data_IF_626348332066
#
_entry.id   IF_626348332066
#
_cell.length_a   1.000
_cell.length_b   1.000
_cell.length_c   1.000
_cell.angle_alpha   90.00
_cell.angle_beta   90.00
_cell.angle_gamma   90.00
#
_symmetry.space_group_name_H-M   'P 1'
#
loop_
_entity.id
_entity.type
_entity.pdbx_description
1 polymer ?
#
# COMPACT_ATOMS: atom_id res chain seq x y z
N UNK A 1 -14.48 -5.81 19.97
CA UNK A 1 -14.52 -5.55 18.43
C UNK A 1 -13.23 -5.68 17.90
N UNK A 2 -13.30 -6.60 17.02
CA UNK A 2 -12.44 -6.32 15.79
C UNK A 2 -12.80 -4.80 14.64
N UNK A 3 -11.70 -3.69 14.25
CA UNK A 3 -12.22 -2.77 13.62
C UNK A 3 -12.50 -3.67 12.25
N UNK A 4 -13.53 -3.16 11.48
CA UNK A 4 -13.51 -3.65 10.01
C UNK A 4 -12.10 -2.95 9.43
N UNK A 5 -11.65 -3.73 8.71
CA UNK A 5 -10.53 -3.52 7.50
C UNK A 5 -11.43 -2.74 6.38
N UNK A 6 -11.03 -0.92 6.11
CA UNK A 6 -12.14 -0.21 4.82
C UNK A 6 -11.88 -0.41 4.01
N UNK A 7 -10.29 -0.85 3.55
CA UNK A 7 -9.56 -0.68 2.24
C UNK A 7 -10.51 -1.99 1.50
N UNK A 8 -10.13 -3.10 2.48
CA UNK A 8 -10.60 -4.22 2.45
C UNK A 8 -12.04 -4.40 1.98
N UNK A 9 -12.88 -3.52 2.54
CA UNK A 9 -14.51 -3.28 2.04
C UNK A 9 -14.74 -2.57 0.92
N UNK A 10 -13.85 -1.64 0.55
CA UNK A 10 -13.92 -0.69 -0.69
C UNK A 10 -13.40 -1.30 -1.74
N UNK A 11 -12.51 -2.49 -1.51
CA UNK A 11 -12.02 -3.72 -2.69
C UNK A 11 -13.11 -4.63 -3.20
N UNK A 12 -13.65 -5.18 -1.63
CA UNK A 12 -14.95 -6.34 -2.10
C UNK A 12 -16.33 -5.67 -2.60
N UNK A 13 -16.42 -4.03 -2.70
CA UNK A 13 -17.22 -3.54 -3.18
C UNK A 13 -17.26 -2.52 -4.58
N UNK A 14 -15.97 -3.12 -4.94
CA UNK A 14 -15.55 -2.32 -6.23
C UNK A 14 -15.58 -0.60 -6.27
N UNK A 15 -15.76 -0.42 -5.14
CA UNK A 15 -15.72 0.90 -5.02
C UNK A 15 -14.31 2.25 -5.19
N UNK A 16 -14.42 3.26 -5.78
CA UNK A 16 -13.32 3.74 -6.06
C UNK A 16 -12.43 4.08 -4.73
N UNK A 17 -11.03 4.12 -4.89
CA UNK A 17 -10.63 4.93 -3.70
C UNK A 17 -9.87 6.20 -3.71
N UNK A 18 -9.81 7.09 -2.42
CA UNK A 18 -8.47 7.89 -3.07
C UNK A 18 -7.43 8.36 -1.06
N UNK A 19 -6.28 7.83 -1.68
CA UNK A 19 -5.36 7.89 -0.62
C UNK A 19 -4.55 9.45 -0.90
N UNK A 20 -3.72 9.32 0.15
CA UNK A 20 -2.93 10.63 0.20
C UNK A 20 -1.38 9.67 0.78
N UNK A 21 0.20 9.89 0.42
CA UNK A 21 1.06 9.82 0.79
C UNK A 21 1.97 10.18 2.13
N UNK A 22 2.08 10.10 3.10
CA UNK A 22 2.26 10.63 4.48
C UNK A 22 3.95 9.95 4.85
N UNK A 23 4.75 11.12 5.00
CA UNK A 23 6.15 10.47 5.00
C UNK A 23 6.55 11.15 6.41
N UNK A 24 6.08 12.35 6.64
CA UNK A 24 6.27 12.71 8.48
C UNK A 24 5.40 11.84 9.07
N UNK A 25 5.91 11.53 10.57
CA UNK A 25 5.58 11.07 11.56
C UNK A 25 4.66 12.08 12.85
N UNK A 26 3.99 13.07 11.70
CA UNK A 26 3.45 13.83 12.84
C UNK A 26 1.74 13.60 12.65
N UNK A 27 1.15 13.08 13.87
CA UNK A 27 -0.35 12.62 14.07
C UNK A 27 -1.44 13.79 12.99
N UNK A 28 -0.85 15.15 13.69
CA UNK A 28 -2.03 16.58 12.82
C UNK A 28 -2.15 16.54 11.79
N UNK A 29 -1.30 16.06 10.88
CA UNK A 29 -1.34 15.79 9.37
C UNK A 29 -2.77 14.65 8.59
N UNK A 30 -2.37 13.29 9.79
CA UNK A 30 -4.08 13.07 9.48
C UNK A 30 -4.61 13.31 9.76
N UNK A 31 -4.93 14.30 10.88
CA UNK A 31 -6.13 15.04 11.47
C UNK A 31 -6.29 15.67 10.59
N UNK A 32 -5.45 16.35 9.83
CA UNK A 32 -5.96 17.37 8.97
C UNK A 32 -7.22 16.64 7.43
N UNK A 33 -5.99 15.22 7.38
CA UNK A 33 -6.56 14.88 6.15
C UNK A 33 -8.03 14.22 5.95
N UNK A 34 -7.78 13.84 7.86
CA UNK A 34 -9.61 13.51 8.08
C UNK A 34 -10.40 14.32 8.31
N UNK A 35 -10.55 15.33 8.89
CA UNK A 35 -11.15 16.83 8.46
C UNK A 35 -11.56 17.24 6.98
N UNK A 36 -10.31 16.82 6.41
CA UNK A 36 -10.79 17.58 4.88
C UNK A 36 -11.99 16.35 4.32
N UNK A 37 -12.29 14.72 4.92
CA UNK A 37 -13.06 14.21 4.65
C UNK A 37 -13.08 13.73 2.97
N UNK A 38 -12.44 13.97 2.32
CA UNK A 38 -12.62 13.26 0.90
C UNK A 38 -11.49 11.94 0.72
N UNK A 39 -10.80 11.78 1.92
CA UNK A 39 -9.76 10.51 1.54
C UNK A 39 -10.24 9.35 2.13
N UNK A 40 -10.31 8.09 1.65
CA UNK A 40 -10.68 6.83 2.08
C UNK A 40 -9.38 6.21 3.47
N UNK A 41 -8.21 6.52 2.61
CA UNK A 41 -7.06 5.99 3.21
C UNK A 41 -5.94 7.09 3.29
N UNK A 42 -4.57 6.98 4.45
CA UNK A 42 -3.91 7.37 4.33
C UNK A 42 -2.47 6.22 3.91
N UNK A 43 -1.19 5.98 3.37
CA UNK A 43 -0.28 5.48 3.17
C UNK A 43 0.88 6.11 3.81
N UNK A 44 1.61 5.66 5.20
CA UNK A 44 2.39 5.81 5.61
C UNK A 44 3.73 5.67 4.97
N UNK A 45 4.73 6.09 4.50
CA UNK A 45 5.95 5.27 3.57
C UNK A 45 7.02 5.42 4.49
N UNK A 46 6.84 3.75 5.46
CA UNK A 46 7.77 3.91 6.25
C UNK A 46 9.19 3.46 5.47
N UNK A 47 9.56 3.20 4.47
CA UNK A 47 10.67 2.96 3.67
C UNK A 47 11.57 4.27 3.47
N UNK A 48 11.42 5.23 3.53
CA UNK A 48 12.24 6.52 3.72
C UNK A 48 11.79 7.30 4.93
N UNK A 49 11.13 7.14 5.56
CA UNK A 49 10.98 7.96 6.84
C UNK A 49 11.76 7.41 7.39
N UNK A 50 12.52 8.54 9.19
CA UNK A 50 12.53 7.97 10.03
C UNK A 50 12.09 7.91 10.94
N UNK A 51 11.03 6.74 11.15
CA UNK A 51 10.03 6.54 12.08
C UNK A 51 10.33 5.33 13.01
N UNK A 52 10.12 5.21 14.14
CA UNK A 52 10.08 4.30 15.23
C UNK A 52 8.42 3.42 15.15
N UNK A 53 8.82 2.57 16.73
CA UNK A 53 7.24 1.68 16.58
C UNK A 53 6.33 1.99 17.07
N UNK A 54 6.63 3.34 18.16
CA UNK A 54 5.52 4.31 19.11
C UNK A 54 4.90 5.43 17.53
N UNK A 55 5.40 5.80 16.41
CA UNK A 55 5.06 6.69 15.24
C UNK A 55 4.36 5.22 14.75
N UNK A 56 4.51 4.33 14.70
CA UNK A 56 3.21 3.60 13.25
C UNK A 56 2.21 3.10 14.16
N UNK A 57 2.36 3.02 16.18
CA UNK A 57 1.23 2.83 16.85
C UNK A 57 0.41 4.20 16.87
N UNK A 58 0.84 5.47 16.74
CA UNK A 58 0.29 7.06 17.13
C UNK A 58 -0.26 7.08 15.23
N UNK A 59 0.53 6.83 14.33
CA UNK A 59 -0.18 7.41 12.77
C UNK A 59 -1.08 6.04 12.75
N UNK A 60 -1.18 4.71 12.65
CA UNK A 60 -2.27 4.07 12.68
C UNK A 60 -3.41 4.41 13.72
N UNK A 61 -3.04 4.75 15.24
CA UNK A 61 -4.41 5.55 16.02
C UNK A 61 -5.23 6.46 15.17
N UNK A 62 -4.40 7.23 14.99
CA UNK A 62 -4.63 8.75 14.63
C UNK A 62 -6.07 8.53 13.70
N UNK A 63 -5.45 7.81 12.45
CA UNK A 63 -6.24 7.05 11.13
C UNK A 63 -7.45 6.21 11.93
N UNK A 64 -7.39 5.66 12.49
CA UNK A 64 -8.76 5.32 13.31
C UNK A 64 -9.64 6.32 13.89
N UNK A 65 -9.18 7.31 14.68
CA UNK A 65 -10.06 8.05 15.19
C UNK A 65 -10.85 8.94 14.05
N UNK A 66 -10.46 9.39 13.13
CA UNK A 66 -11.05 10.07 11.92
C UNK A 66 -11.47 8.71 10.82
N UNK A 67 -11.71 7.90 11.21
CA UNK A 67 -12.37 6.29 10.55
C UNK A 67 -11.76 6.20 9.01
N UNK A 68 -10.30 6.85 9.08
CA UNK A 68 -9.14 6.58 7.68
C UNK A 68 -8.80 5.05 7.41
N UNK A 69 -8.77 4.40 6.32
CA UNK A 69 -8.34 3.51 6.33
C UNK A 69 -6.75 3.49 6.48
N UNK A 70 -5.27 2.61 6.77
CA UNK A 70 -4.25 3.19 6.68
C UNK A 70 -3.41 1.92 6.08
N UNK A 71 -2.61 2.53 5.03
CA UNK A 71 -1.43 1.30 4.39
C UNK A 71 -0.29 1.90 4.52
N UNK A 72 0.40 0.90 5.09
CA UNK A 72 2.12 0.93 5.25
C UNK A 72 2.88 0.93 4.24
N UNK A 73 4.02 1.34 3.38
CA UNK A 73 4.70 1.25 2.40
C UNK A 73 6.17 0.77 2.82
N UNK A 74 6.94 -0.47 3.05
CA UNK A 74 7.87 -1.00 3.74
C UNK A 74 9.02 -1.29 2.77
N UNK A 75 10.00 -0.89 2.94
CA UNK A 75 11.44 -1.60 2.16
C UNK A 75 11.37 -3.39 2.17
N UNK A 76 11.76 -3.97 1.23
CA UNK A 76 12.88 -4.64 1.28
C UNK A 76 13.70 -5.50 2.47
N UNK A 77 14.69 -4.95 2.70
CA UNK A 77 15.33 -5.14 3.68
C UNK A 77 15.06 -5.99 4.97
N UNK A 78 13.83 -4.59 5.33
CA UNK A 78 13.24 -5.26 6.65
C UNK A 78 11.76 -5.89 6.38
N UNK A 79 11.92 -6.55 5.29
CA UNK A 79 10.25 -6.66 4.81
C UNK A 79 9.26 -7.35 5.47
N UNK A 80 9.95 -8.59 6.22
CA UNK A 80 8.83 -9.29 7.31
C UNK A 80 8.89 -8.61 8.44
N UNK A 81 9.45 -7.86 9.14
CA UNK A 81 9.74 -7.25 10.49
C UNK A 81 8.94 -6.30 10.67
N UNK A 82 8.98 -5.46 9.33
CA UNK A 82 8.08 -3.92 9.11
C UNK A 82 6.95 -4.62 8.49
N UNK A 83 6.09 -5.13 7.86
CA UNK A 83 5.06 -6.18 7.31
C UNK A 83 4.23 -6.12 9.20
N UNK A 84 5.14 -7.26 9.81
CA UNK A 84 4.79 -7.52 10.66
C UNK A 84 4.16 -6.34 11.67
N UNK A 85 5.28 -5.62 12.27
CA UNK A 85 5.51 -4.17 12.58
C UNK A 85 3.76 -3.44 12.93
N UNK A 86 3.81 -2.89 11.08
CA UNK A 86 3.03 -2.04 10.48
C UNK A 86 1.13 -3.06 11.20
N UNK A 87 1.33 -4.40 10.98
CA UNK A 87 0.04 -5.19 10.60
C UNK A 87 -0.28 -5.09 12.30
N UNK A 88 0.56 -5.39 13.38
CA UNK A 88 0.74 -5.19 14.83
C UNK A 88 0.12 -3.86 15.01
N UNK A 89 0.54 -2.65 14.73
CA UNK A 89 0.28 -1.84 14.74
C UNK A 89 -1.23 -1.19 14.58
N UNK A 90 -1.71 -2.29 13.47
CA UNK A 90 -3.54 -2.14 13.36
C UNK A 90 -3.44 -1.43 11.66
N UNK A 91 -2.37 -1.28 10.82
CA UNK A 91 -2.63 -0.97 9.39
C UNK A 91 -3.24 -2.16 8.54
N UNK A 92 -4.19 -1.79 7.96
CA UNK A 92 -4.99 -2.28 7.12
C UNK A 92 -4.80 -2.89 5.49
N UNK A 93 -3.67 -2.43 5.19
CA UNK A 93 -2.66 -2.88 4.28
C UNK A 93 -1.46 -2.81 4.35
N UNK A 94 -0.73 -3.37 3.65
CA UNK A 94 0.91 -3.28 3.38
C UNK A 94 1.24 -3.45 2.17
N UNK A 95 1.85 -2.23 1.51
CA UNK A 95 2.38 -2.10 -0.05
C UNK A 95 3.79 -2.17 0.30
N UNK A 96 4.53 -3.09 -0.11
CA UNK A 96 5.53 -4.29 -0.93
C UNK A 96 6.54 -3.74 -1.87
N UNK A 97 7.51 -2.82 -1.76
CA UNK A 97 8.16 -2.71 -2.44
C UNK A 97 9.78 -3.82 -3.33
N UNK A 98 9.72 -3.41 -4.22
CA UNK A 98 10.98 -4.01 -4.38
C UNK A 98 10.95 -5.33 -5.49
N UNK A 99 9.79 -6.26 -5.56
CA UNK A 99 9.88 -7.19 -5.96
C UNK A 99 10.49 -7.62 -7.27
N UNK A 100 11.08 -8.92 -7.41
CA UNK A 100 11.42 -8.95 -8.78
C UNK A 100 10.93 -10.51 -9.26
N UNK A 101 10.48 -11.04 -8.36
CA UNK A 101 10.00 -12.41 -9.37
C UNK A 101 8.86 -13.33 -7.92
N UNK A 102 8.28 -14.27 -8.47
CA UNK A 102 7.29 -14.69 -7.69
C UNK A 102 7.54 -15.28 -6.08
N UNK A 103 9.08 -15.74 -6.43
CA UNK A 103 8.94 -16.12 -4.80
C UNK A 103 9.61 -14.93 -3.95
N UNK A 104 10.03 -13.93 -4.35
CA UNK A 104 9.59 -12.71 -3.47
C UNK A 104 8.40 -12.19 -2.80
N UNK A 105 7.27 -12.40 -3.83
CA UNK A 105 6.21 -12.29 -3.52
C UNK A 105 5.63 -13.51 -2.40
N UNK A 106 6.02 -14.23 -2.82
CA UNK A 106 5.26 -15.51 -1.34
C UNK A 106 5.89 -15.06 -0.78
N UNK A 107 7.12 -14.74 -0.41
CA UNK A 107 7.60 -14.67 0.78
C UNK A 107 7.08 -13.31 1.45
N UNK A 108 6.85 -12.30 0.48
CA UNK A 108 6.00 -11.31 1.11
C UNK A 108 4.70 -11.69 1.86
N UNK A 109 3.81 -12.34 0.95
CA UNK A 109 2.71 -12.72 1.30
C UNK A 109 2.75 -13.64 2.83
N UNK A 110 3.42 -14.13 2.89
CA UNK A 110 3.46 -15.56 3.67
C UNK A 110 4.74 -14.91 4.91
N UNK A 111 5.12 -13.42 5.30
CA UNK A 111 5.24 -12.82 6.07
C UNK A 111 4.28 -12.16 7.04
N UNK A 112 2.69 -11.83 5.84
CA UNK A 112 2.04 -11.17 6.68
C UNK A 112 0.79 -11.80 6.95
N UNK A 113 0.75 -12.90 6.07
CA UNK A 113 -0.04 -13.74 6.47
C UNK A 113 -0.36 -14.73 7.86
N UNK A 114 -1.62 -14.68 8.70
CA UNK A 114 -2.12 -15.56 9.65
C UNK A 114 -0.52 -16.54 9.51
N UNK A 115 -0.19 -17.46 10.31
CA UNK A 115 0.24 -18.54 11.21
C UNK A 115 -0.73 -19.39 11.21
N UNK A 116 -1.96 -20.25 10.50
CA UNK A 116 -2.69 -21.02 10.07
C UNK A 116 -2.86 -21.95 9.02
N UNK A 117 -3.59 -22.73 9.38
CA UNK A 117 -3.51 -23.90 8.42
C UNK A 117 -4.07 -23.17 6.98
N UNK A 118 -5.43 -22.64 7.10
CA UNK A 118 -6.27 -22.09 5.69
C UNK A 118 -5.34 -20.84 5.25
N UNK A 119 -4.43 -20.14 5.86
CA UNK A 119 -3.81 -19.07 5.23
C UNK A 119 -2.16 -19.35 5.23
N UNK A 120 -1.58 -20.29 5.44
CA UNK A 120 0.09 -20.55 5.42
C UNK A 120 1.09 -19.61 5.98
N UNK A 121 0.51 -18.62 6.35
CA UNK A 121 1.42 -17.71 6.78
C UNK A 121 2.46 -17.79 7.79
N UNK A 122 3.15 -17.00 8.64
CA UNK A 122 3.98 -16.45 9.92
C UNK A 122 3.41 -15.71 10.48
N UNK A 123 2.81 -15.08 10.46
CA UNK A 123 2.08 -14.08 11.62
C UNK A 123 1.29 -14.85 12.70
N UNK A 124 2.04 -14.83 13.84
CA UNK A 124 1.40 -15.50 15.05
C UNK A 124 0.18 -14.49 16.22
N UNK A 125 0.31 -14.59 17.64
CA UNK A 125 -0.27 -13.91 18.35
C UNK A 125 0.07 -12.33 18.69
N UNK A 126 0.79 -11.59 17.98
CA UNK A 126 1.32 -10.17 18.63
C UNK A 126 0.82 -8.96 17.97
N UNK A 127 -0.13 -8.37 18.34
CA UNK A 127 -1.11 -7.08 17.69
C UNK A 127 -1.10 -6.20 19.11
N UNK A 128 -0.64 -5.50 18.75
CA UNK A 128 -0.64 -3.95 19.58
C UNK A 128 -2.25 -4.08 19.98
N UNK A 129 -3.31 -4.28 19.85
CA UNK A 129 -4.48 -4.22 20.37
C UNK A 129 -5.38 -5.46 20.39
N UNK A 130 -4.98 -6.36 20.15
CA UNK A 130 -5.87 -7.58 19.99
C UNK A 130 -5.38 -8.52 21.04
N UNK A 131 -4.30 -8.20 21.18
CA UNK A 131 -3.27 -9.00 22.28
C UNK A 131 -3.95 -8.64 23.75
N UNK A 132 -3.61 -7.26 23.82
CA UNK A 132 -4.14 -6.88 24.85
C UNK A 132 -5.54 -6.66 25.20
N UNK A 133 -6.39 -6.78 24.23
CA UNK A 133 -7.79 -6.97 24.57
C UNK A 133 -8.28 -8.00 24.94
N UNK A 134 -7.26 -9.58 24.83
CA UNK A 134 -7.83 -10.79 24.57
C UNK A 134 -8.15 -11.12 23.63
N UNK A 135 -8.50 -10.84 22.34
CA UNK A 135 -9.04 -11.36 20.73
C UNK A 135 -7.77 -12.07 20.14
N UNK A 136 -6.60 -12.07 20.87
CA UNK A 136 -5.28 -12.51 20.41
C UNK A 136 -5.50 -14.22 19.77
N UNK A 137 -5.24 -14.55 18.65
CA UNK A 137 -5.58 -15.93 18.87
C UNK A 137 -6.63 -16.62 18.55
N UNK A 138 -7.94 -15.68 18.54
CA UNK A 138 -9.30 -16.43 18.33
C UNK A 138 -9.77 -16.39 16.60
N UNK A 139 -10.63 -16.91 16.35
CA UNK A 139 -11.23 -16.92 14.73
C UNK A 139 -11.13 -15.66 13.99
N UNK A 140 -11.51 -14.38 14.90
CA UNK A 140 -12.20 -13.27 14.77
C UNK A 140 -10.73 -12.63 14.23
N UNK A 141 -9.59 -13.10 15.28
CA UNK A 141 -8.27 -12.31 14.94
C UNK A 141 -7.75 -12.84 13.94
N UNK A 142 -7.55 -14.78 13.49
CA UNK A 142 -7.32 -15.37 12.10
C UNK A 142 -8.03 -14.13 10.88
N UNK A 143 -9.23 -14.00 10.93
CA UNK A 143 -9.51 -13.30 9.87
C UNK A 143 -9.79 -12.17 10.17
N UNK A 144 -9.51 -11.31 10.49
CA UNK A 144 -8.92 -9.96 11.01
C UNK A 144 -7.51 -9.75 10.25
N UNK A 145 -6.64 -10.84 10.41
CA UNK A 145 -5.07 -10.98 9.41
C UNK A 145 -5.35 -11.45 8.11
N UNK A 146 -6.55 -11.98 8.29
CA UNK A 146 -6.60 -12.82 6.38
C UNK A 146 -7.09 -11.42 5.74
N UNK A 147 -7.83 -10.23 6.16
CA UNK A 147 -8.31 -9.95 5.70
C UNK A 147 -7.15 -8.37 5.18
N UNK A 148 -5.90 -8.21 6.35
CA UNK A 148 -5.06 -7.36 5.63
C UNK A 148 -4.70 -7.59 4.35
N UNK A 149 -4.95 -6.34 3.41
CA UNK A 149 -4.43 -5.85 1.96
C UNK A 149 -3.44 -6.10 1.46
N UNK A 150 -2.87 -6.70 0.90
CA UNK A 150 -1.73 -7.19 0.80
C UNK A 150 -1.19 -6.42 -1.21
N UNK A 151 -0.95 -5.11 -1.63
CA UNK A 151 -0.07 -4.57 -2.34
C UNK A 151 1.10 -5.06 -2.44
N UNK A 152 1.46 -4.86 -3.53
CA UNK A 152 2.98 -4.68 -4.71
C UNK A 152 3.39 -3.64 -5.68
N UNK A 153 4.59 -3.16 -4.97
CA UNK A 153 5.09 -2.22 -6.24
C UNK A 153 5.52 -3.06 -7.55
N UNK A 154 5.10 -2.45 -8.82
CA UNK A 154 5.67 -3.12 -10.19
C UNK A 154 6.78 -2.11 -10.59
N UNK A 155 7.65 -2.54 -10.08
CA UNK A 155 9.18 -1.35 -10.33
C UNK A 155 10.49 -1.99 -10.71
N UNK A 156 10.15 -3.17 -10.91
CA UNK A 156 11.58 -4.04 -11.37
C UNK A 156 11.17 -4.75 -12.47
N UNK A 157 12.67 -4.54 -13.31
CA UNK A 157 12.02 -5.33 -14.74
C UNK A 157 12.37 -6.87 -14.45
N UNK A 158 12.32 -7.71 -13.76
CA UNK A 158 12.34 -8.88 -13.14
C UNK A 158 11.00 -8.88 -12.72
N UNK A 159 9.72 -8.06 -11.91
CA UNK A 159 8.51 -8.11 -11.84
C UNK A 159 7.44 -7.71 -13.53
N UNK A 160 7.77 -6.69 -13.67
CA UNK A 160 7.40 -6.59 -15.33
C UNK A 160 7.13 -7.90 -16.39
N UNK A 161 8.72 -8.59 -16.14
CA UNK A 161 9.15 -9.97 -17.10
C UNK A 161 8.06 -10.80 -16.74
N UNK A 162 7.68 -11.11 -15.73
CA UNK A 162 6.71 -12.08 -14.77
C UNK A 162 5.39 -11.93 -14.22
N UNK A 163 5.37 -10.65 -14.60
CA UNK A 163 3.50 -9.57 -14.17
C UNK A 163 2.95 -10.95 -14.30
N UNK A 164 2.56 -11.68 -15.43
CA UNK A 164 1.45 -12.36 -15.15
C UNK A 164 1.29 -13.36 -14.22
N UNK A 165 2.21 -14.26 -13.65
CA UNK A 165 2.60 -15.37 -12.86
C UNK A 165 2.26 -14.40 -11.82
N UNK A 166 2.91 -13.18 -10.95
CA UNK A 166 2.86 -12.86 -9.87
C UNK A 166 1.21 -12.37 -9.80
N UNK A 167 0.48 -11.57 -10.87
CA UNK A 167 -0.67 -11.15 -10.80
C UNK A 167 -2.02 -12.44 -10.43
N UNK A 168 -1.48 -13.53 -10.75
CA UNK A 168 -1.93 -15.18 -10.29
C UNK A 168 -1.72 -15.31 -9.27
N UNK A 169 -0.74 -15.25 -8.45
CA UNK A 169 -0.63 -15.37 -7.01
C UNK A 169 -2.15 -15.43 -6.40
N UNK A 170 -2.25 -16.02 -5.45
CA UNK A 170 -3.42 -16.01 -4.18
C UNK A 170 -2.49 -14.86 -3.50
N UNK A 171 -3.47 -13.72 -3.14
CA UNK A 171 -2.58 -12.80 -1.64
C UNK A 171 -1.90 -11.36 -2.63
N UNK A 172 -2.02 -11.62 -3.74
CA UNK A 172 -1.23 -10.08 -4.81
C UNK A 172 -3.08 -9.61 -5.34
N UNK A 173 -3.16 -8.95 -4.11
CA UNK A 173 -4.79 -7.87 -4.06
C UNK A 173 -5.01 -6.62 -4.58
N UNK A 174 -3.56 -5.74 -4.65
CA UNK A 174 -3.31 -4.47 -5.30
C UNK A 174 -1.97 -4.36 -6.15
N UNK A 175 -1.30 -3.63 -6.94
CA UNK A 175 -0.54 -3.13 -7.62
C UNK A 175 -0.67 -2.20 -7.85
N UNK A 176 1.01 -1.68 -7.73
CA UNK A 176 1.42 0.00 -7.96
C UNK A 176 2.54 0.37 -9.03
N UNK A 177 2.19 1.28 -10.00
CA UNK A 177 3.80 1.35 -10.56
C UNK A 177 4.93 2.28 -9.79
N UNK A 178 5.59 1.53 -9.82
CA UNK A 178 6.86 2.88 -9.73
C UNK A 178 7.88 2.95 -10.44
N UNK A 179 7.40 4.04 -11.16
CA UNK A 179 8.36 4.33 -12.81
C UNK A 179 9.55 4.90 -12.51
N UNK A 180 10.04 5.74 -11.58
CA UNK A 180 11.27 6.08 -11.15
C UNK A 180 12.23 5.40 -10.94
N UNK A 181 12.04 4.05 -10.44
CA UNK A 181 12.70 2.77 -9.72
C UNK A 181 12.44 1.90 -11.33
N UNK A 182 11.73 1.76 -11.15
CA UNK A 182 11.70 1.07 -13.13
C UNK A 182 12.48 1.70 -14.06
N UNK A 183 12.95 2.90 -14.05
CA UNK A 183 13.53 3.73 -14.99
C UNK A 183 15.20 3.48 -14.62
N UNK A 184 15.37 3.55 -13.34
CA UNK A 184 16.89 3.51 -12.65
C UNK A 184 17.49 2.21 -12.96
N UNK A 185 16.29 1.15 -12.49
CA UNK A 185 16.25 0.01 -12.66
C UNK A 185 16.96 -1.07 -13.98
N UNK A 186 16.25 -0.11 -15.16
CA UNK A 186 16.89 -0.36 -16.47
C UNK A 186 17.42 0.17 -17.47
N UNK A 187 18.33 0.85 -16.20
CA UNK A 187 19.26 2.07 -16.93
C UNK A 187 19.43 3.20 -17.02
N UNK A 188 17.68 3.83 -17.17
CA UNK A 188 17.41 5.18 -17.89
C UNK A 188 16.83 5.95 -16.77
N UNK A 189 17.49 6.25 -15.78
CA UNK A 189 17.41 6.82 -14.49
C UNK A 189 16.43 8.38 -14.81
N UNK A 190 15.54 8.29 -14.17
CA UNK A 190 14.26 9.51 -14.39
C UNK A 190 13.87 10.01 -15.46
N UNK A 191 14.25 8.54 -16.85
CA UNK A 191 13.67 8.95 -18.33
C UNK A 191 12.16 8.28 -18.45
N UNK A 192 11.18 9.04 -17.34
CA UNK A 192 9.79 8.61 -17.15
C UNK A 192 9.09 8.46 -18.51
N UNK A 193 9.42 9.69 -19.52
CA UNK A 193 8.97 9.59 -21.40
C UNK A 193 9.91 8.19 -22.16
N UNK A 194 10.47 7.69 -21.24
CA UNK A 194 11.33 6.43 -22.65
C UNK A 194 9.94 5.49 -23.19
N UNK A 195 10.34 5.00 -24.26
CA UNK A 195 9.11 4.27 -24.57
C UNK A 195 9.20 2.90 -23.90
N UNK A 196 10.11 2.01 -23.35
CA UNK A 196 10.35 0.99 -22.89
C UNK A 196 9.74 1.27 -21.58
N UNK A 197 9.85 2.51 -20.66
CA UNK A 197 9.10 2.09 -19.31
C UNK A 197 7.65 2.78 -19.56
N UNK A 198 7.25 3.66 -20.54
CA UNK A 198 5.78 3.71 -20.92
C UNK A 198 5.48 2.35 -21.49
N UNK A 199 5.70 1.52 -22.17
CA UNK A 199 5.04 0.28 -22.43
C UNK A 199 5.05 -0.81 -21.13
N UNK A 200 6.18 -0.24 -20.33
CA UNK A 200 5.82 -1.22 -19.09
C UNK A 200 5.04 -0.81 -17.96
N UNK A 201 4.71 0.37 -17.92
CA UNK A 201 3.79 0.94 -17.55
C UNK A 201 2.25 0.82 -17.78
N UNK A 202 2.21 1.02 -18.87
CA UNK A 202 0.99 0.27 -19.84
C UNK A 202 0.54 -0.88 -19.41
N UNK A 203 1.34 -1.68 -19.86
CA UNK A 203 0.97 -3.16 -19.77
C UNK A 203 0.77 -3.43 -17.95
N UNK A 204 1.21 -2.82 -16.93
CA UNK A 204 1.23 -2.90 -15.41
C UNK A 204 -0.43 -2.89 -15.21
N UNK A 205 -0.64 -1.67 -15.77
CA UNK A 205 -2.34 -1.22 -15.41
C UNK A 205 -2.94 -2.62 -16.71
N UNK A 206 -3.02 -2.56 -17.44
CA UNK A 206 -3.61 -3.32 -18.58
C UNK A 206 -3.90 -5.12 -18.13
N UNK A 207 -2.77 -5.34 -17.64
CA UNK A 207 -2.58 -6.57 -17.05
C UNK A 207 -3.38 -6.63 -15.95
N UNK A 208 -3.04 -5.63 -14.66
CA UNK A 208 -3.71 -5.97 -13.76
C UNK A 208 -5.29 -5.95 -13.98
N UNK A 209 -6.10 -4.92 -14.59
CA UNK A 209 -7.35 -4.99 -14.88
C UNK A 209 -7.72 -6.50 -15.24
N UNK A 210 -7.11 -6.74 -16.37
CA UNK A 210 -7.58 -7.69 -17.19
C UNK A 210 -7.58 -9.49 -16.08
N UNK A 211 -6.77 -8.97 -15.10
CA UNK A 211 -6.50 -9.89 -14.03
C UNK A 211 -7.19 -9.97 -13.28
N UNK A 212 -7.74 -8.58 -12.97
CA UNK A 212 -8.83 -8.42 -11.50
C UNK A 212 -8.17 -8.30 -10.38
N UNK A 213 -6.94 -7.98 -10.55
CA UNK A 213 -5.92 -7.48 -9.17
C UNK A 213 -6.13 -5.93 -9.92
N UNK A 214 -6.28 -5.00 -8.79
CA UNK A 214 -6.85 -3.51 -9.12
C UNK A 214 -5.48 -2.78 -9.18
N UNK A 215 -5.00 -1.92 -9.89
CA UNK A 215 -3.97 -1.15 -10.05
C UNK A 215 -4.10 0.19 -9.26
N UNK A 216 -3.22 0.60 -8.75
CA UNK A 216 -3.46 1.93 -7.86
C UNK A 216 -2.45 2.83 -8.65
N UNK A 217 -3.20 4.09 -9.25
CA UNK A 217 -2.12 5.19 -9.88
C UNK A 217 -1.92 6.50 -8.83
N UNK A 218 -0.54 6.79 -8.51
CA UNK A 218 -0.56 7.86 -8.21
C UNK A 218 -0.53 8.87 -8.94
N UNK A 219 -0.92 9.89 -8.62
CA UNK A 219 -1.14 11.54 -9.34
C UNK A 219 -1.08 12.83 -8.33
N UNK A 220 -0.61 13.84 -9.16
CA UNK A 220 -0.42 15.20 -8.32
C UNK A 220 -1.20 15.69 -8.44
N UNK A 221 -2.60 15.65 -9.26
CA UNK A 221 -3.52 16.27 -9.40
C UNK A 221 -4.96 15.76 -10.09
N UNK A 222 -5.94 16.43 -9.85
CA UNK A 222 -7.01 15.26 -9.88
C UNK A 222 -7.32 15.21 -11.41
N UNK A 223 -6.86 16.19 -12.18
CA UNK A 223 -6.84 16.25 -13.39
C UNK A 223 -6.36 15.04 -14.29
N UNK A 224 -5.46 14.76 -13.73
CA UNK A 224 -4.38 13.56 -14.13
C UNK A 224 -5.24 12.28 -14.01
N UNK A 225 -6.81 12.09 -12.67
CA UNK A 225 -7.32 10.89 -12.85
C UNK A 225 -7.92 10.82 -14.12
N UNK A 226 -8.28 11.60 -14.82
CA UNK A 226 -9.01 10.84 -15.67
C UNK A 226 -8.68 10.04 -16.91
N UNK A 227 -7.21 10.50 -17.15
CA UNK A 227 -6.76 9.15 -17.70
C UNK A 227 -6.74 7.87 -17.26
N UNK A 228 -6.41 7.34 -16.20
CA UNK A 228 -6.66 6.56 -15.59
C UNK A 228 -7.88 5.96 -15.21
N UNK A 229 -8.96 6.72 -15.38
CA UNK A 229 -10.36 6.33 -15.14
C UNK A 229 -10.54 5.87 -16.51
N UNK A 230 -10.27 6.11 -17.31
CA UNK A 230 -10.88 6.01 -19.05
C UNK A 230 -9.85 4.67 -19.53
N UNK A 231 -8.58 4.06 -18.68
CA UNK A 231 -8.12 2.80 -18.28
C UNK A 231 -9.06 1.47 -17.71
N UNK A 232 -9.40 2.35 -16.63
CA UNK A 232 -10.25 1.44 -16.19
C UNK A 232 -9.72 1.32 -14.98
N UNK A 233 -8.67 2.03 -13.84
CA UNK A 233 -7.96 2.22 -12.75
C UNK A 233 -9.02 3.04 -11.69
N UNK A 234 -9.43 2.85 -10.44
CA UNK A 234 -10.60 3.41 -10.01
C UNK A 234 -9.26 3.68 -8.02
N UNK A 235 -8.58 3.37 -7.85
CA UNK A 235 -7.48 3.06 -6.91
C UNK A 235 -6.80 4.27 -7.20
N UNK A 236 -6.59 5.41 -6.19
CA UNK A 236 -5.65 6.78 -6.52
C UNK A 236 -5.07 6.94 -4.94
N UNK A 237 -3.65 7.77 -5.58
CA UNK A 237 -2.67 8.11 -4.30
C UNK A 237 -2.51 9.63 -4.55
N UNK A 238 -3.20 10.67 -4.48
CA UNK A 238 -3.26 12.13 -4.44
C UNK A 238 -1.84 12.50 -3.93
N UNK A 239 -0.87 12.65 -4.33
CA UNK A 239 0.26 14.04 -3.83
C UNK A 239 0.95 13.03 -2.69
N UNK A 240 1.92 13.78 -1.63
CA UNK A 240 2.19 13.29 -0.64
C UNK A 240 2.47 14.86 0.25
N UNK A 241 2.79 14.50 1.13
CA UNK A 241 2.73 15.89 2.39
C UNK A 241 3.52 16.86 1.91
N UNK A 242 5.25 16.10 1.70
CA UNK A 242 6.40 17.04 1.77
C UNK A 242 6.20 17.79 0.58
N UNK A 243 5.57 17.16 -0.79
CA UNK A 243 5.28 18.17 -2.17
C UNK A 243 4.64 18.74 -2.31
N UNK A 244 3.12 18.37 -2.07
CA UNK A 244 2.50 19.88 -1.11
C UNK A 244 3.08 21.06 -0.63
N UNK A 245 3.68 20.44 0.90
CA UNK A 245 4.34 21.62 1.51
C UNK A 245 5.40 22.43 0.62
N UNK A 246 6.47 21.73 -0.30
CA UNK A 246 7.19 21.80 -0.72
C UNK A 246 6.78 23.18 -1.70
N UNK A 247 5.58 22.45 -3.16
CA UNK A 247 4.89 23.03 -3.93
C UNK A 247 4.52 24.15 -3.19
N UNK A 248 3.53 24.84 -2.44
CA UNK A 248 3.14 25.99 -1.68
C UNK A 248 3.98 26.96 -1.53
N UNK A 249 4.89 26.70 -0.87
CA UNK A 249 6.23 27.25 -0.42
C UNK A 249 6.84 28.28 -1.61
N UNK A 250 6.94 27.37 -2.85
CA UNK A 250 8.02 27.76 -3.93
C UNK A 250 6.93 28.53 -5.09
N UNK A 251 5.73 28.39 -4.77
CA UNK A 251 4.50 29.11 -5.84
C UNK A 251 4.37 30.31 -4.67
N UNK A 252 3.74 30.36 -3.57
CA UNK A 252 2.75 31.23 -2.75
C UNK A 252 3.69 32.11 -2.28
N UNK A 253 5.24 31.84 -1.85
CA UNK A 253 6.15 32.48 -0.73
C UNK A 253 7.05 33.27 -1.99
#
# INVERSE_FOLDING_TARGET
MVRPNLIRQKLKSEEPTLSTHIHSVWPAEIEAIGHAGIYDYVEFVAEYGPSDLHDLDNMCRTSELYNLGSMIKIDQSLMPFLAQRGIGSGYESVLFTDVRNIEEVRECIKSARPDHPDHGGLYGVATRRNSYMGYGGTQEYVDMLGDVVLAFMIEKKGAVDNLEEILSEPGVEMIQWGGADFSMNIGKPRQMNDPEVQAAKKKTFELGIKMGVPPRAEIQSADEMKEYLDMGVRDFSLGTDISILYSFWKNEG
#
